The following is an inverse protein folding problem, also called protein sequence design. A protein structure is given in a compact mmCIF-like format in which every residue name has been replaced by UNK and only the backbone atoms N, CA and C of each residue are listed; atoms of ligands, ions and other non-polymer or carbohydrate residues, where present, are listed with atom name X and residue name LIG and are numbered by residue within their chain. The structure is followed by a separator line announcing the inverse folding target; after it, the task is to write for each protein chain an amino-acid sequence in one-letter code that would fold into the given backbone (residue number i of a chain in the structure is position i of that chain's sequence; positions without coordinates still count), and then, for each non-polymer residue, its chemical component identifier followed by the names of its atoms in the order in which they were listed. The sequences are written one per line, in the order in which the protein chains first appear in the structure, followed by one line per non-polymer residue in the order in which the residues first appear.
data_IF_977535305824
#
_entry.id   IF_977535305824
#
_cell.length_a   1.000
_cell.length_b   1.000
_cell.length_c   1.000
_cell.angle_alpha   90.00
_cell.angle_beta   90.00
_cell.angle_gamma   90.00
#
_symmetry.space_group_name_H-M   'P 1'
#
loop_
_entity.id
_entity.type
_entity.pdbx_description
1 polymer ?
#
# COMPACT_ATOMS: atom_id res chain seq x y z
N UNK A 1 23.84 6.69 -25.74
CA UNK A 1 24.05 5.70 -27.24
C UNK A 1 24.12 4.57 -26.64
N UNK A 2 23.43 3.77 -26.66
CA UNK A 2 23.72 2.07 -26.02
C UNK A 2 24.94 1.81 -27.09
N UNK A 3 25.36 0.56 -26.56
CA UNK A 3 26.84 0.23 -27.30
C UNK A 3 26.25 -1.15 -28.33
N UNK A 4 25.97 -1.06 -29.52
CA UNK A 4 25.91 -2.16 -30.36
C UNK A 4 25.86 -3.06 -29.89
N UNK A 5 27.23 -3.55 -29.53
CA UNK A 5 27.59 -4.93 -28.89
C UNK A 5 26.64 -5.29 -28.11
N UNK A 6 26.62 -4.51 -26.86
CA UNK A 6 25.75 -4.89 -25.74
C UNK A 6 24.38 -5.56 -26.07
N UNK A 7 23.51 -4.64 -27.28
CA UNK A 7 22.51 -4.96 -27.37
C UNK A 7 22.82 -6.62 -28.40
N UNK A 8 23.21 -6.81 -29.29
CA UNK A 8 23.76 -8.46 -29.65
C UNK A 8 23.68 -9.09 -28.98
N UNK A 9 24.70 -9.14 -27.48
CA UNK A 9 24.59 -10.14 -26.30
C UNK A 9 23.45 -10.53 -25.84
N UNK A 10 22.90 -9.19 -25.39
CA UNK A 10 21.44 -9.41 -25.18
C UNK A 10 20.31 -10.52 -25.33
N UNK A 11 20.34 -9.58 -27.04
CA UNK A 11 19.41 -10.66 -27.71
C UNK A 11 19.89 -12.05 -28.14
N UNK A 12 21.41 -12.34 -28.01
CA UNK A 12 21.56 -13.40 -27.23
C UNK A 12 21.33 -14.74 -26.83
N UNK A 13 21.52 -14.36 -25.39
CA UNK A 13 21.06 -14.47 -24.24
C UNK A 13 19.64 -14.36 -23.82
N UNK A 14 18.68 -13.93 -24.49
CA UNK A 14 17.05 -13.78 -24.86
C UNK A 14 17.06 -15.21 -25.36
N UNK A 15 17.49 -15.25 -26.47
CA UNK A 15 17.40 -16.08 -27.48
C UNK A 15 17.96 -17.60 -27.01
N UNK A 16 19.34 -17.35 -26.30
CA UNK A 16 19.53 -19.13 -25.63
C UNK A 16 18.37 -19.17 -24.12
N UNK A 17 18.48 -18.35 -23.39
CA UNK A 17 16.82 -18.50 -22.35
C UNK A 17 15.65 -19.17 -22.98
N UNK A 18 15.31 -18.54 -23.76
CA UNK A 18 13.87 -18.97 -24.31
C UNK A 18 14.16 -20.40 -25.10
N UNK A 19 15.07 -20.59 -25.58
CA UNK A 19 15.54 -21.92 -26.87
C UNK A 19 15.76 -23.12 -25.29
N UNK A 20 16.25 -22.57 -24.15
CA UNK A 20 16.51 -23.44 -23.20
C UNK A 20 14.95 -23.74 -22.40
N UNK A 21 13.92 -22.89 -22.41
CA UNK A 21 12.81 -22.80 -21.40
C UNK A 21 12.25 -23.82 -22.59
N UNK A 22 12.32 -23.65 -24.03
CA UNK A 22 11.15 -24.52 -24.70
C UNK A 22 11.67 -26.09 -24.37
N UNK A 23 12.76 -26.42 -24.46
CA UNK A 23 13.28 -27.24 -24.95
C UNK A 23 12.98 -28.54 -23.69
N UNK A 24 13.06 -27.31 -22.28
CA UNK A 24 12.86 -27.65 -20.65
C UNK A 24 11.55 -27.88 -21.07
N UNK A 25 10.76 -27.64 -21.43
CA UNK A 25 8.90 -27.45 -21.51
C UNK A 25 8.76 -28.77 -22.50
N UNK A 26 9.41 -28.94 -23.97
CA UNK A 26 9.02 -29.95 -24.57
C UNK A 26 9.84 -31.64 -23.85
N UNK A 27 10.79 -31.16 -23.26
CA UNK A 27 11.14 -32.60 -22.21
C UNK A 27 10.21 -33.18 -21.84
N UNK A 28 9.65 -32.10 -21.00
CA UNK A 28 8.92 -32.05 -19.75
C UNK A 28 7.24 -32.81 -20.02
N UNK A 29 7.32 -32.08 -21.21
CA UNK A 29 5.94 -32.82 -21.97
C UNK A 29 5.88 -34.75 -22.41
N UNK A 30 6.85 -34.82 -22.86
CA UNK A 30 7.48 -36.10 -23.66
C UNK A 30 7.57 -36.79 -22.71
N UNK A 31 8.01 -36.58 -21.64
CA UNK A 31 8.44 -37.31 -19.84
C UNK A 31 7.51 -37.63 -19.25
N UNK A 32 5.71 -37.49 -19.56
CA UNK A 32 4.93 -38.13 -18.79
C UNK A 32 4.72 -39.30 -19.05
N UNK A 33 4.66 -39.85 -17.91
CA UNK A 33 4.91 -41.37 -17.08
C UNK A 33 3.19 -41.48 -18.08
N UNK A 34 2.90 -43.20 -18.29
CA UNK A 34 1.95 -43.72 -18.58
C UNK A 34 0.84 -43.50 -17.66
N UNK A 35 0.58 -43.61 -16.43
CA UNK A 35 -0.01 -43.09 -15.72
C UNK A 35 0.19 -42.28 -14.77
N UNK A 36 -0.21 -41.16 -14.85
CA UNK A 36 0.38 -39.83 -13.51
C UNK A 36 -0.80 -40.27 -12.42
N UNK A 37 0.33 -39.47 -11.49
CA UNK A 37 -0.30 -39.92 -9.96
C UNK A 37 -1.99 -38.70 -9.72
N UNK A 38 -1.54 -38.19 -10.80
CA UNK A 38 -3.14 -37.38 -10.53
C UNK A 38 -4.63 -37.92 -11.08
N UNK A 39 -4.24 -39.33 -11.66
CA UNK A 39 -5.17 -39.68 -11.79
C UNK A 39 -5.99 -40.60 -10.29
N UNK A 40 -5.01 -40.68 -9.54
CA UNK A 40 -5.83 -40.72 -7.91
C UNK A 40 -5.73 -39.74 -7.27
N UNK A 41 -5.26 -38.72 -7.28
CA UNK A 41 -5.59 -37.48 -6.13
C UNK A 41 -7.05 -37.16 -6.18
N UNK A 42 -8.12 -37.17 -7.14
CA UNK A 42 -9.26 -36.90 -6.75
C UNK A 42 -10.19 -37.95 -5.64
N UNK A 43 -9.73 -39.22 -5.63
CA UNK A 43 -10.14 -40.36 -5.03
C UNK A 43 -9.84 -40.11 -3.81
N UNK A 44 -8.05 -40.13 -3.49
CA UNK A 44 -7.60 -39.66 -2.25
C UNK A 44 -8.17 -38.52 -1.43
N UNK A 45 -8.45 -37.02 -2.03
CA UNK A 45 -9.06 -36.01 -1.44
C UNK A 45 -10.81 -36.58 -1.19
N UNK A 46 -10.93 -37.42 -1.74
CA UNK A 46 -12.28 -37.59 -0.98
C UNK A 46 -12.29 -38.49 0.03
N UNK A 47 -11.44 -39.73 -0.27
CA UNK A 47 -11.35 -40.80 0.51
C UNK A 47 -11.27 -40.50 2.48
N UNK A 48 -9.52 -40.02 2.08
CA UNK A 48 -8.88 -39.39 2.69
C UNK A 48 -9.17 -37.78 3.12
N UNK A 49 -9.05 -36.69 2.74
CA UNK A 49 -9.30 -35.77 2.97
C UNK A 49 -10.97 -35.26 3.08
N UNK A 50 -11.76 -36.21 2.54
CA UNK A 50 -13.15 -36.00 2.55
C UNK A 50 -13.66 -34.58 2.07
N UNK A 51 -13.06 -34.15 1.26
CA UNK A 51 -13.12 -33.04 0.63
C UNK A 51 -13.61 -33.10 -0.70
N UNK A 52 -14.23 -32.45 -1.67
CA UNK A 52 -14.55 -32.44 -3.08
C UNK A 52 -13.83 -31.30 -3.69
N UNK A 53 -13.41 -30.42 -3.26
CA UNK A 53 -12.19 -29.60 -3.97
C UNK A 53 -10.61 -30.32 -3.95
N UNK A 54 -10.52 -31.46 -4.77
CA UNK A 54 -9.06 -32.29 -5.18
C UNK A 54 -7.92 -30.88 -4.51
N UNK A 55 -7.85 -29.84 -5.34
CA UNK A 55 -6.91 -28.74 -5.38
C UNK A 55 -6.46 -28.10 -4.26
N UNK A 56 -7.94 -27.98 -3.61
CA UNK A 56 -7.63 -26.95 -2.10
C UNK A 56 -7.53 -28.22 -1.37
N UNK A 57 -7.93 -29.89 -1.44
CA UNK A 57 -7.82 -30.68 -0.26
C UNK A 57 -6.19 -30.99 -0.02
N UNK A 58 -5.49 -30.80 -1.03
CA UNK A 58 -4.46 -31.10 -1.34
C UNK A 58 -3.55 -30.54 -0.96
N UNK A 59 -3.70 -28.49 -1.27
CA UNK A 59 -2.70 -27.90 -0.44
C UNK A 59 -3.18 -27.79 1.01
N UNK A 60 -3.88 -27.96 1.48
CA UNK A 60 -4.22 -27.63 3.21
C UNK A 60 -3.96 -28.98 3.93
N UNK A 61 -4.35 -30.13 3.73
CA UNK A 61 -4.45 -31.56 4.19
C UNK A 61 -3.23 -32.36 3.33
N UNK A 62 -3.09 -32.75 2.21
CA UNK A 62 -2.67 -34.09 2.18
C UNK A 62 -1.15 -33.49 1.58
N UNK A 63 -0.62 -32.29 1.33
CA UNK A 63 0.24 -31.85 0.84
C UNK A 63 0.49 -30.16 1.40
N UNK A 64 0.22 -29.88 2.82
CA UNK A 64 0.10 -28.74 3.76
C UNK A 64 1.59 -28.03 3.56
N UNK A 65 2.56 -29.12 3.84
CA UNK A 65 3.94 -28.17 3.64
C UNK A 65 4.08 -27.51 2.18
N UNK A 66 3.54 -27.56 1.51
CA UNK A 66 3.63 -26.88 -0.01
C UNK A 66 2.95 -25.44 0.61
N UNK A 67 1.99 -25.03 0.73
CA UNK A 67 1.51 -24.10 1.20
C UNK A 67 1.85 -23.56 2.37
N UNK A 68 2.53 -23.97 3.38
CA UNK A 68 3.63 -23.58 4.51
C UNK A 68 4.72 -22.74 4.19
N UNK A 69 5.58 -23.74 3.19
CA UNK A 69 6.58 -22.95 2.65
C UNK A 69 6.05 -21.84 2.13
N UNK A 70 4.83 -21.90 0.92
CA UNK A 70 4.53 -20.23 0.51
C UNK A 70 3.96 -19.25 1.20
N UNK A 71 3.20 -19.42 2.14
CA UNK A 71 2.90 -18.57 3.29
C UNK A 71 4.59 -18.06 3.81
N UNK A 72 5.43 -18.63 4.23
CA UNK A 72 6.45 -18.44 4.87
C UNK A 72 7.19 -17.71 3.71
N UNK A 73 7.46 -17.84 2.61
CA UNK A 73 8.10 -16.82 1.82
C UNK A 73 7.30 -15.39 1.46
N UNK A 74 6.15 -15.31 1.85
CA UNK A 74 5.11 -14.09 2.10
C UNK A 74 5.49 -13.33 2.98
N UNK A 75 5.70 -13.97 4.42
CA UNK A 75 6.43 -13.34 5.39
C UNK A 75 7.27 -12.96 5.31
N UNK A 76 8.11 -13.51 4.63
CA UNK A 76 9.90 -12.88 4.53
C UNK A 76 10.25 -12.29 3.31
N UNK A 77 8.80 -11.79 2.67
CA UNK A 77 8.66 -10.62 1.65
C UNK A 77 8.11 -9.55 2.63
N UNK A 78 7.50 -9.71 3.15
CA UNK A 78 6.98 -8.66 3.84
C UNK A 78 8.13 -7.78 5.03
N UNK A 79 8.71 -8.79 5.52
CA UNK A 79 9.94 -8.63 6.62
C UNK A 79 11.17 -7.75 5.24
N UNK A 80 11.28 -8.58 4.27
CA UNK A 80 12.26 -7.61 3.32
C UNK A 80 11.80 -6.07 3.43
N UNK A 81 10.47 -5.83 3.05
CA UNK A 81 9.72 -4.46 2.71
C UNK A 81 9.93 -3.88 3.85
N UNK A 82 10.11 -4.09 5.10
CA UNK A 82 10.12 -3.72 6.33
C UNK A 82 11.32 -3.14 6.25
N UNK A 83 12.35 -3.76 6.26
CA UNK A 83 13.46 -3.65 6.49
C UNK A 83 14.19 -2.28 5.63
N UNK A 84 13.09 -2.43 4.30
CA UNK A 84 13.80 -1.24 3.56
C UNK A 84 12.84 -0.15 3.68
N UNK A 85 11.95 0.00 4.60
CA UNK A 85 11.26 0.89 4.89
C UNK A 85 11.70 1.68 6.20
N UNK A 86 11.81 0.47 6.99
CA UNK A 86 12.68 0.91 8.33
C UNK A 86 13.99 1.63 8.56
N UNK A 87 15.07 0.82 7.35
CA UNK A 87 16.37 1.78 6.59
C UNK A 87 16.17 3.40 6.63
N UNK A 88 15.10 3.77 5.42
CA UNK A 88 14.85 4.51 5.06
C UNK A 88 14.33 6.03 6.13
N UNK A 89 13.53 5.63 6.86
CA UNK A 89 13.21 6.30 8.14
C UNK A 89 14.36 6.65 9.23
N UNK A 90 15.11 5.60 9.66
CA UNK A 90 16.42 5.71 10.15
C UNK A 90 16.89 7.41 10.17
N UNK A 91 16.47 7.97 8.54
CA UNK A 91 17.18 9.49 8.21
C UNK A 91 16.19 10.51 8.80
N UNK A 92 15.19 10.35 8.91
CA UNK A 92 14.16 11.56 9.01
C UNK A 92 13.30 10.90 10.73
N UNK A 93 14.15 11.16 11.64
CA UNK A 93 13.51 10.76 13.23
C UNK A 93 13.11 11.97 13.60
N UNK A 94 12.41 12.96 13.00
CA UNK A 94 11.51 14.11 14.05
C UNK A 94 10.16 14.46 13.09
N UNK A 95 9.55 13.88 13.29
CA UNK A 95 8.20 14.15 13.08
C UNK A 95 7.14 13.02 14.16
N UNK A 96 6.47 14.21 14.83
CA UNK A 96 5.42 13.76 16.01
C UNK A 96 4.35 13.55 15.14
N UNK A 97 4.46 12.35 15.25
CA UNK A 97 2.83 11.98 14.63
C UNK A 97 1.93 12.86 15.06
N UNK A 98 0.99 13.26 14.37
CA UNK A 98 -0.30 13.79 14.38
C UNK A 98 -1.24 13.08 14.86
N UNK A 99 -1.09 12.82 16.27
CA UNK A 99 -2.59 12.33 16.75
C UNK A 99 -3.41 11.86 16.10
N UNK A 100 -4.22 11.63 15.37
CA UNK A 100 -5.25 12.30 15.08
C UNK A 100 -6.71 11.48 15.86
N UNK A 101 -7.65 12.41 16.65
CA UNK A 101 -7.60 12.08 17.21
C UNK A 101 -9.28 11.31 16.91
N UNK A 102 -9.25 10.23 16.96
CA UNK A 102 -10.78 9.55 16.33
C UNK A 102 -11.54 9.82 17.43
N UNK A 103 -12.39 10.95 16.91
CA UNK A 103 -13.15 11.15 17.81
C UNK A 103 -14.35 10.59 17.07
N UNK A 104 -14.99 9.42 17.62
CA UNK A 104 -16.56 8.93 17.43
C UNK A 104 -16.82 8.94 16.06
N UNK A 105 -17.38 7.65 15.80
CA UNK A 105 -19.38 7.16 14.76
C UNK A 105 -19.17 8.29 14.08
N UNK A 106 -18.51 8.34 13.00
CA UNK A 106 -19.56 9.05 11.27
C UNK A 106 -19.44 8.67 10.71
N UNK A 107 -20.95 7.29 11.24
CA UNK A 107 -21.77 6.57 9.60
C UNK A 107 -22.00 7.33 9.07
N UNK A 108 -22.64 8.36 8.92
CA UNK A 108 -23.38 9.38 8.36
C UNK A 108 -23.34 11.11 8.29
N UNK A 109 -21.38 11.30 8.39
CA UNK A 109 -21.21 12.53 8.19
C UNK A 109 -20.45 12.81 7.19
N UNK A 110 -21.75 13.33 5.91
CA UNK A 110 -21.38 14.27 4.89
C UNK A 110 -20.90 15.27 5.87
N UNK A 111 -19.49 16.05 5.68
CA UNK A 111 -18.86 16.80 5.77
C UNK A 111 -17.46 16.78 6.26
N UNK A 112 -16.45 16.23 5.66
CA UNK A 112 -15.31 16.76 5.56
C UNK A 112 -14.45 17.27 4.58
N UNK A 113 -14.60 18.75 4.49
CA UNK A 113 -14.25 19.61 3.43
C UNK A 113 -12.92 19.39 3.00
N UNK A 114 -12.33 18.22 2.96
CA UNK A 114 -10.96 18.37 2.40
C UNK A 114 -11.30 18.63 0.80
N UNK A 115 -10.20 19.27 0.01
CA UNK A 115 -9.98 19.75 -1.20
C UNK A 115 -9.65 18.83 -2.26
N UNK A 116 -9.42 17.60 -1.20
CA UNK A 116 -9.44 16.07 -2.00
C UNK A 116 -10.45 15.18 -2.22
N UNK A 117 -11.95 15.76 -1.44
CA UNK A 117 -13.22 15.49 -2.07
C UNK A 117 -13.81 15.81 -2.80
N UNK A 118 -13.23 17.50 -3.14
CA UNK A 118 -13.77 17.98 -4.89
C UNK A 118 -13.94 17.17 -6.18
N UNK A 119 -12.56 16.13 -6.37
CA UNK A 119 -11.82 16.08 -6.97
C UNK A 119 -12.34 14.39 -7.12
N UNK A 120 -13.02 13.97 -6.01
CA UNK A 120 -13.14 12.54 -6.00
C UNK A 120 -14.83 12.33 -7.49
N UNK A 121 -14.69 11.68 -7.96
CA UNK A 121 -15.76 10.80 -8.73
C UNK A 121 -16.87 10.23 -8.08
N UNK A 122 -17.95 10.77 -7.95
CA UNK A 122 -18.86 10.45 -7.19
C UNK A 122 -19.37 9.14 -7.58
N UNK A 123 -19.05 8.57 -8.50
CA UNK A 123 -18.92 6.86 -9.73
C UNK A 123 -17.99 6.26 -8.60
N UNK A 124 -17.04 6.46 -8.90
CA UNK A 124 -15.68 5.67 -7.98
C UNK A 124 -16.52 5.57 -6.82
N UNK A 125 -16.74 6.72 -5.83
CA UNK A 125 -17.22 6.53 -4.13
C UNK A 125 -18.29 5.36 -3.98
N UNK A 126 -19.26 5.34 -5.27
CA UNK A 126 -20.52 4.58 -5.13
C UNK A 126 -20.19 3.57 -5.75
N UNK A 127 -19.55 3.33 -6.43
CA UNK A 127 -19.20 1.77 -7.12
C UNK A 127 -18.22 1.00 -6.13
N UNK A 128 -17.48 1.99 -5.09
CA UNK A 128 -16.58 1.26 -4.00
C UNK A 128 -18.07 0.73 -2.53
N UNK A 129 -18.22 1.14 -2.33
CA UNK A 129 -19.42 1.54 -1.29
C UNK A 129 -20.61 0.30 -1.75
N UNK A 130 -21.07 0.08 -2.87
CA UNK A 130 -21.11 -1.52 -3.30
C UNK A 130 -20.41 -2.57 -3.68
N UNK A 131 -19.17 -2.28 -4.33
CA UNK A 131 -18.31 -3.55 -4.35
C UNK A 131 -17.59 -3.54 -2.99
N UNK A 132 -17.16 -3.23 -2.25
CA UNK A 132 -16.47 -3.53 -0.88
C UNK A 132 -17.12 -4.56 -0.65
N UNK A 133 -18.36 -4.58 0.26
CA UNK A 133 -19.28 -5.45 1.24
C UNK A 133 -19.34 -6.50 0.22
N UNK A 134 -19.70 -6.54 -1.31
CA UNK A 134 -20.24 -7.99 -1.61
C UNK A 134 -18.76 -8.29 -1.79
N UNK A 135 -17.67 -7.82 -2.14
CA UNK A 135 -16.26 -8.76 -1.95
C UNK A 135 -15.87 -9.07 -1.26
N UNK A 136 -16.30 -8.49 -0.10
CA UNK A 136 -15.79 -8.95 1.20
C UNK A 136 -16.89 -10.09 1.47
N UNK A 137 -17.91 -10.22 1.15
CA UNK A 137 -19.12 -11.55 1.44
C UNK A 137 -18.64 -12.43 0.31
N UNK A 138 -18.04 -12.25 -0.60
CA UNK A 138 -17.42 -13.57 -1.91
C UNK A 138 -16.41 -13.92 -0.88
N UNK A 139 -15.45 -13.04 -0.52
CA UNK A 139 -14.16 -13.66 0.09
C UNK A 139 -14.80 -14.57 1.58
N UNK A 140 -15.30 -14.67 2.16
CA UNK A 140 -15.53 -15.10 3.22
C UNK A 140 -16.50 -16.40 2.68
N UNK A 141 -17.33 -16.55 1.92
CA UNK A 141 -17.58 -17.58 1.04
C UNK A 141 -16.46 -18.42 0.17
N UNK A 142 -15.56 -17.84 -0.53
CA UNK A 142 -14.64 -18.51 -1.16
C UNK A 142 -14.01 -19.72 0.10
N UNK A 143 -13.38 -18.59 1.47
CA UNK A 143 -12.85 -19.60 2.55
C UNK A 143 -13.85 -20.41 2.89
N UNK A 144 -15.23 -20.45 3.49
CA UNK A 144 -15.59 -21.63 3.81
C UNK A 144 -16.20 -22.58 2.70
N UNK A 145 -16.23 -22.30 1.60
CA UNK A 145 -16.52 -23.23 0.82
C UNK A 145 -15.52 -23.96 0.03
N UNK A 146 -14.14 -23.70 0.25
CA UNK A 146 -12.60 -24.05 -0.07
C UNK A 146 -12.57 -25.31 0.15
N UNK A 147 -13.23 -26.35 0.85
CA UNK A 147 -12.96 -27.53 1.07
C UNK A 147 -13.92 -28.38 -0.42
N UNK A 148 -15.09 -28.09 -0.29
CA UNK A 148 -15.84 -28.48 -1.31
C UNK A 148 -16.02 -28.45 -2.31
N UNK A 149 -15.75 -26.75 -2.56
CA UNK A 149 -16.10 -26.17 -3.92
C UNK A 149 -15.12 -25.10 -4.63
N UNK A 150 -14.29 -24.55 -5.19
CA UNK A 150 -13.61 -23.25 -5.92
C UNK A 150 -13.88 -22.87 -4.67
N UNK A 151 -12.81 -22.32 -4.39
CA UNK A 151 -11.66 -21.39 -2.91
C UNK A 151 -10.89 -21.78 -2.20
N UNK A 152 -10.92 -21.57 -0.81
CA UNK A 152 -9.96 -21.64 -0.27
C UNK A 152 -9.49 -20.55 0.46
N UNK A 153 -8.57 -20.41 1.38
CA UNK A 153 -7.86 -19.54 2.32
C UNK A 153 -7.17 -18.57 1.74
N UNK A 154 -6.03 -18.90 0.78
CA UNK A 154 -5.57 -17.90 -0.15
C UNK A 154 -6.53 -17.18 -1.22
N UNK A 155 -7.37 -18.13 -1.97
CA UNK A 155 -8.11 -17.62 -2.72
C UNK A 155 -9.45 -16.62 -2.25
N UNK A 156 -10.01 -16.45 -1.19
CA UNK A 156 -10.79 -15.84 -0.13
C UNK A 156 -9.63 -14.56 0.30
N UNK A 157 -8.30 -14.93 0.52
CA UNK A 157 -7.34 -13.73 1.30
C UNK A 157 -7.27 -12.84 -0.26
N UNK A 158 -7.11 -13.41 -1.31
CA UNK A 158 -6.86 -12.28 -2.59
C UNK A 158 -8.03 -11.76 -2.97
N UNK A 159 -9.25 -12.32 -3.01
CA UNK A 159 -10.75 -11.48 -2.75
C UNK A 159 -10.80 -10.32 -1.73
N UNK A 160 -10.52 -10.75 -0.07
CA UNK A 160 -10.09 -9.43 0.38
C UNK A 160 -9.38 -8.41 0.20
N UNK A 161 -8.29 -9.20 -0.14
CA UNK A 161 -6.98 -7.77 -0.28
C UNK A 161 -7.35 -7.25 -1.57
N UNK A 162 -7.94 -7.57 -2.51
CA UNK A 162 -8.62 -6.71 -4.12
C UNK A 162 -9.87 -5.80 -3.50
N UNK A 163 -10.47 -6.08 -2.43
CA UNK A 163 -11.47 -5.28 -1.59
C UNK A 163 -10.85 -3.95 -1.36
N UNK A 164 -9.68 -4.42 0.01
CA UNK A 164 -8.96 -2.98 -0.13
C UNK A 164 -8.15 -2.60 -0.25
N UNK A 165 -7.85 -2.97 -1.76
CA UNK A 165 -7.00 -2.45 -2.71
C UNK A 165 -7.74 -1.41 -2.96
N UNK A 166 -9.30 -1.88 -3.27
CA UNK A 166 -10.15 -1.27 -4.04
C UNK A 166 -10.82 -0.29 -3.02
N UNK A 167 -11.04 -0.33 -2.33
CA UNK A 167 -11.15 0.65 -0.92
C UNK A 167 -9.98 1.74 -1.24
N UNK A 168 -9.09 1.74 -1.28
CA UNK A 168 -7.24 2.42 -1.02
C UNK A 168 -7.40 3.22 -2.07
N UNK A 169 -7.59 2.76 -3.51
CA UNK A 169 -7.56 3.21 -4.57
C UNK A 169 -8.94 4.54 -4.69
N UNK A 170 -9.92 4.20 -3.89
CA UNK A 170 -10.90 5.05 -3.77
C UNK A 170 -11.13 6.11 -3.48
N UNK A 171 -9.96 6.22 -1.96
CA UNK A 171 -10.11 7.09 -0.98
C UNK A 171 -8.97 7.15 -0.11
N UNK A 172 -7.87 6.51 -0.35
CA UNK A 172 -6.39 6.38 -0.03
C UNK A 172 -6.20 5.72 1.41
N UNK A 173 -5.55 6.12 2.16
CA UNK A 173 -5.16 5.46 3.53
C UNK A 173 -6.41 6.17 4.45
N UNK A 174 -7.31 6.81 4.65
CA UNK A 174 -8.24 7.19 5.41
C UNK A 174 -9.15 6.30 5.36
N UNK A 175 -9.64 6.35 4.36
CA UNK A 175 -10.61 5.05 3.96
C UNK A 175 -10.46 3.52 4.32
N UNK A 176 -9.29 3.16 4.17
CA UNK A 176 -8.83 1.90 4.24
C UNK A 176 -8.56 1.68 5.67
N UNK A 177 -8.11 2.73 6.68
CA UNK A 177 -7.78 2.56 7.55
C UNK A 177 -9.33 2.49 8.73
N UNK A 178 -10.47 3.41 7.84
CA UNK A 178 -11.81 3.39 8.33
C UNK A 178 -12.46 1.64 8.34
N UNK A 179 -12.38 1.14 7.09
CA UNK A 179 -13.01 -0.25 6.32
C UNK A 179 -12.23 -1.01 7.44
N UNK A 180 -10.90 -1.12 8.15
CA UNK A 180 -10.34 -2.28 8.29
C UNK A 180 -9.11 -1.45 9.59
N UNK A 181 -9.66 -1.14 10.66
CA UNK A 181 -8.51 -0.81 11.30
C UNK A 181 -7.51 -1.27 12.36
N UNK A 182 -6.81 -2.26 11.38
CA UNK A 182 -6.41 -2.97 11.99
C UNK A 182 -4.88 -3.21 11.59
N UNK A 183 -4.04 -3.50 11.98
CA UNK A 183 -2.18 -3.01 11.78
C UNK A 183 -2.06 -4.66 10.74
N UNK A 184 -1.29 -4.13 9.71
CA UNK A 184 -0.95 -5.49 9.03
C UNK A 184 -0.19 -6.39 9.03
N UNK A 185 1.11 -5.85 10.45
CA UNK A 185 2.08 -6.78 10.61
C UNK A 185 1.35 -7.67 12.10
N UNK A 186 0.44 -6.91 12.96
CA UNK A 186 -0.05 -7.81 13.33
C UNK A 186 -0.99 -8.98 13.05
N UNK A 187 -1.53 -8.95 11.95
CA UNK A 187 -2.52 -9.72 11.22
C UNK A 187 -1.62 -11.00 10.62
N UNK A 188 -0.83 -10.42 9.96
CA UNK A 188 0.46 -11.43 9.54
C UNK A 188 0.86 -12.35 10.62
N UNK A 189 1.26 -11.75 11.10
CA UNK A 189 1.71 -12.64 12.64
C UNK A 189 1.16 -13.39 13.37
N UNK A 190 -0.46 -12.98 13.36
CA UNK A 190 -1.46 -14.09 13.85
C UNK A 190 -2.17 -15.13 13.08
N UNK A 191 -1.81 -15.07 11.49
CA UNK A 191 -1.85 -15.97 10.54
C UNK A 191 -0.78 -16.69 10.61
N UNK A 192 0.39 -16.02 11.01
CA UNK A 192 1.48 -17.17 10.84
C UNK A 192 1.45 -18.41 12.59
N UNK A 193 0.87 -17.70 13.75
CA UNK A 193 0.54 -18.68 14.80
C UNK A 193 -0.36 -19.59 14.45
N UNK A 194 -1.16 -18.87 13.68
CA UNK A 194 -2.32 -19.73 13.29
C UNK A 194 -1.79 -21.08 12.79
N UNK A 195 -1.43 -20.76 11.13
CA UNK A 195 -0.65 -21.80 10.89
C UNK A 195 0.51 -22.74 11.43
N UNK A 196 1.28 -22.51 11.92
CA UNK A 196 1.85 -22.71 12.68
C UNK A 196 1.59 -24.19 13.85
N UNK A 197 0.60 -23.09 14.76
CA UNK A 197 -0.30 -23.58 15.55
C UNK A 197 -0.79 -24.75 15.09
N UNK A 198 -1.54 -25.21 13.88
CA UNK A 198 -2.07 -26.35 12.81
C UNK A 198 -1.13 -27.12 12.66
N UNK A 199 0.20 -26.87 12.65
CA UNK A 199 0.79 -27.85 12.11
C UNK A 199 1.65 -28.36 13.51
N UNK A 200 1.86 -27.83 15.11
CA UNK A 200 1.68 -28.13 15.67
C UNK A 200 0.80 -28.84 16.65
N UNK A 201 -0.06 -29.24 16.83
CA UNK A 201 -1.33 -29.55 17.57
C UNK A 201 -1.28 -30.43 17.59
N UNK A 202 -1.31 -31.39 16.44
CA UNK A 202 -1.13 -32.80 16.21
C UNK A 202 -0.33 -33.64 16.69
N UNK A 203 1.01 -33.27 16.96
CA UNK A 203 2.10 -33.56 17.62
C UNK A 203 2.03 -34.24 19.47
N UNK A 204 0.79 -32.83 19.80
CA UNK A 204 0.51 -33.39 21.27
C UNK A 204 -0.35 -34.29 21.42
N UNK A 205 -0.71 -34.84 20.04
CA UNK A 205 -1.98 -36.18 20.00
C UNK A 205 -1.20 -37.37 19.54
N UNK A 206 0.12 -36.98 19.52
CA UNK A 206 0.81 -38.23 18.80
C UNK A 206 0.57 -38.68 17.52
N UNK A 207 0.27 -37.38 16.94
CA UNK A 207 -0.22 -37.68 15.12
C UNK A 207 0.83 -36.88 14.96
N UNK A 208 1.27 -37.50 13.35
CA UNK A 208 2.15 -36.82 12.41
C UNK A 208 1.79 -35.39 12.10
N UNK A 209 2.84 -34.20 11.89
CA UNK A 209 2.27 -32.61 12.03
C UNK A 209 1.33 -32.32 10.66
N UNK A 210 0.51 -31.63 10.89
CA UNK A 210 -0.34 -31.37 9.56
C UNK A 210 -1.54 -32.63 9.92
N UNK A 211 -1.63 -33.38 11.06
CA UNK A 211 -2.78 -34.45 10.40
C UNK A 211 -3.87 -33.53 10.49
N UNK A 212 -4.83 -33.36 9.15
CA UNK A 212 -6.42 -33.41 9.65
C UNK A 212 -7.12 -33.80 10.08
N UNK A 213 -7.81 -33.78 11.79
CA UNK A 213 -9.51 -34.04 12.35
C UNK A 213 -10.54 -33.19 11.70
N UNK A 214 -11.64 -34.33 11.58
CA UNK A 214 -13.32 -34.07 11.52
C UNK A 214 -13.60 -34.02 11.97
N UNK A 215 -14.46 -33.01 12.74
CA UNK A 215 -15.48 -32.79 13.90
C UNK A 215 -17.08 -32.55 12.59
N UNK A 216 -17.68 -33.13 13.04
CA UNK A 216 -18.87 -32.92 12.79
C UNK A 216 -20.02 -31.55 14.01
N UNK A 217 -20.35 -30.88 13.34
CA UNK A 217 -21.29 -30.25 14.09
C UNK A 217 -22.75 -30.27 13.71
N UNK A 218 -23.80 -30.36 14.43
CA UNK A 218 -24.99 -30.20 13.68
C UNK A 218 -25.65 -28.82 14.07
N UNK A 219 -25.78 -28.17 13.02
CA UNK A 219 -26.07 -26.60 12.81
C UNK A 219 -27.81 -27.33 12.70
N UNK A 220 -28.87 -25.88 13.59
CA UNK A 220 -30.11 -25.87 13.62
C UNK A 220 -30.38 -25.70 12.15
N UNK A 221 -31.17 -25.70 11.07
CA UNK A 221 -31.60 -25.68 10.35
C UNK A 221 -30.97 -25.68 8.94
N UNK A 222 -29.56 -26.43 9.06
CA UNK A 222 -28.54 -26.27 7.60
C UNK A 222 -28.49 -28.17 7.89
N UNK A 223 -28.24 -28.45 9.07
CA UNK A 223 -27.98 -29.94 8.96
C UNK A 223 -26.21 -30.29 9.83
N UNK A 224 -26.09 -31.48 9.30
CA UNK A 224 -24.27 -32.01 9.75
C UNK A 224 -23.37 -31.09 8.56
N UNK A 225 -22.88 -30.11 9.54
CA UNK A 225 -21.74 -29.50 8.79
C UNK A 225 -20.17 -30.34 9.41
N UNK A 226 -19.88 -30.46 8.63
CA UNK A 226 -17.96 -30.95 8.82
C UNK A 226 -17.20 -29.89 8.22
N UNK A 227 -16.63 -30.09 10.24
CA UNK A 227 -15.68 -28.58 9.90
C UNK A 227 -14.40 -29.52 9.71
N UNK A 228 -13.29 -29.39 8.72
CA UNK A 228 -12.14 -30.23 8.88
C UNK A 228 -11.36 -29.60 9.74
N UNK A 229 -10.32 -29.67 10.46
CA UNK A 229 -9.20 -29.37 11.05
C UNK A 229 -8.53 -28.38 9.92
N UNK A 230 -7.93 -28.41 8.80
CA UNK A 230 -7.35 -27.88 7.87
C UNK A 230 -8.33 -26.24 7.88
N UNK A 231 -9.48 -26.35 7.89
CA UNK A 231 -9.88 -24.65 7.72
C UNK A 231 -9.59 -23.67 9.00
N UNK A 232 -8.77 -24.31 10.28
CA UNK A 232 -8.33 -23.96 10.63
C UNK A 232 -6.58 -23.20 10.36
N UNK A 233 -6.18 -24.08 9.61
CA UNK A 233 -4.79 -23.51 8.72
C UNK A 233 -5.01 -22.36 7.38
N UNK A 234 -5.96 -23.29 6.99
CA UNK A 234 -6.58 -21.94 5.94
C UNK A 234 -6.74 -20.74 6.48
N UNK A 235 -7.55 -20.14 7.43
CA UNK A 235 -7.56 -19.23 8.30
C UNK A 235 -6.46 -18.24 8.39
N UNK A 236 -5.34 -19.37 8.81
CA UNK A 236 -3.81 -18.64 8.72
C UNK A 236 -3.23 -18.05 7.64
N UNK A 237 -3.52 -18.67 6.52
CA UNK A 237 -3.16 -18.63 5.30
C UNK A 237 -4.22 -17.16 4.66
N UNK A 238 -5.29 -17.11 4.99
CA UNK A 238 -5.92 -16.37 5.07
C UNK A 238 -5.66 -14.96 5.70
N UNK A 239 -5.58 -14.77 7.14
CA UNK A 239 -4.85 -13.74 7.52
C UNK A 239 -3.42 -13.36 7.31
N UNK A 240 -2.78 -14.14 6.42
CA UNK A 240 -1.40 -13.93 5.81
C UNK A 240 -1.58 -13.01 4.61
N UNK A 241 -2.15 -13.59 3.50
CA UNK A 241 -2.76 -12.79 2.11
C UNK A 241 -3.44 -10.93 3.15
N UNK A 242 -4.31 -11.42 3.65
CA UNK A 242 -5.02 -10.01 3.79
C UNK A 242 -3.59 -8.96 5.05
N UNK A 243 -3.41 -9.60 5.75
CA UNK A 243 -1.98 -8.90 6.28
C UNK A 243 -1.24 -8.32 5.80
N UNK A 244 -0.60 -9.48 4.45
CA UNK A 244 0.53 -8.98 3.50
C UNK A 244 -0.38 -7.53 2.78
N UNK A 245 -1.29 -7.48 2.38
CA UNK A 245 -1.83 -6.69 1.56
C UNK A 245 -1.98 -5.23 2.48
N UNK A 246 -2.48 -5.69 3.63
CA UNK A 246 -2.68 -4.13 4.65
C UNK A 246 -1.37 -3.50 4.58
N UNK A 247 -0.23 -4.62 5.12
CA UNK A 247 1.00 -3.88 5.07
C UNK A 247 1.60 -2.81 4.31
N UNK A 248 1.48 -3.60 3.17
CA UNK A 248 2.17 -3.30 1.98
C UNK A 248 1.34 -1.97 1.04
N UNK A 249 -0.30 -1.55 1.73
CA UNK A 249 -1.23 -0.31 1.34
C UNK A 249 -0.72 0.25 2.41
N UNK A 250 -0.44 0.28 3.69
CA UNK A 250 -0.52 1.04 5.06
C UNK A 250 1.64 1.16 4.69
N UNK A 251 2.35 1.35 4.13
CA UNK A 251 4.01 1.26 3.64
C UNK A 251 3.69 2.47 2.13
N UNK A 252 2.95 1.89 1.46
CA UNK A 252 3.56 2.87 0.20
C UNK A 252 2.08 4.28 0.58
N UNK A 253 1.45 3.83 1.46
CA UNK A 253 -0.05 5.61 1.75
C UNK A 253 1.40 6.38 2.35
N UNK A 254 1.89 5.57 3.36
CA UNK A 254 2.50 6.80 4.08
C UNK A 254 3.82 7.61 3.42
N UNK A 255 4.83 7.03 2.36
CA UNK A 255 5.19 7.59 1.71
C UNK A 255 5.14 8.36 0.67
N UNK A 256 4.04 7.54 -0.14
CA UNK A 256 2.81 8.76 -0.92
C UNK A 256 2.53 10.13 -0.10
N UNK A 257 2.19 10.52 0.89
CA UNK A 257 1.50 10.92 1.80
C UNK A 257 2.92 11.94 2.31
N UNK A 258 3.76 11.40 2.70
CA UNK A 258 4.79 12.19 2.94
C UNK A 258 5.60 13.10 1.71
N UNK A 259 5.73 12.70 0.66
CA UNK A 259 6.14 13.36 -1.07
C UNK A 259 4.84 14.40 -0.85
N UNK A 260 3.39 14.07 -0.96
CA UNK A 260 2.58 15.06 -1.32
C UNK A 260 2.84 15.91 -0.05
N UNK A 261 3.05 15.86 1.27
CA UNK A 261 3.29 16.96 2.09
C UNK A 261 4.24 18.00 1.97
N UNK A 262 5.71 17.05 1.71
CA UNK A 262 6.54 17.79 1.23
C UNK A 262 6.78 18.78 -0.51
N UNK A 263 6.05 18.33 -1.21
CA UNK A 263 5.34 19.17 -2.73
C UNK A 263 4.36 20.02 -2.07
N UNK A 264 3.54 19.95 -1.21
CA UNK A 264 2.78 21.63 -0.81
C UNK A 264 3.68 22.42 0.11
N UNK A 265 4.26 22.03 0.80
CA UNK A 265 5.13 22.89 1.80
C UNK A 265 5.93 23.76 0.63
N UNK A 266 7.11 22.38 -0.26
CA UNK A 266 8.17 23.49 -1.32
C UNK A 266 7.20 24.32 -2.21
N UNK A 267 5.69 24.27 -2.48
CA UNK A 267 4.88 24.88 -3.29
C UNK A 267 4.79 26.01 -2.12
N UNK A 268 4.59 26.32 -0.98
CA UNK A 268 4.12 27.58 -0.12
C UNK A 268 5.12 28.19 -0.08
N UNK A 269 6.57 27.35 0.45
CA UNK A 269 7.90 28.27 0.07
C UNK A 269 8.40 28.91 -0.81
N UNK A 270 8.04 28.38 -2.11
CA UNK A 270 8.07 29.30 -3.11
C UNK A 270 7.09 30.46 -3.58
N UNK A 271 6.13 30.52 -3.31
CA UNK A 271 5.04 31.21 -2.89
C UNK A 271 5.32 32.45 -2.02
N UNK A 272 5.88 31.45 -0.91
CA UNK A 272 5.90 33.08 0.32
C UNK A 272 7.39 33.87 -0.45
N UNK A 273 8.52 33.13 -1.40
CA UNK A 273 9.79 34.02 -1.63
C UNK A 273 9.28 34.61 -2.76
N UNK A 274 7.95 34.32 -3.73
CA UNK A 274 7.99 35.37 -5.04
C UNK A 274 7.53 36.38 -4.16
N UNK A 275 6.20 36.32 -3.37
CA UNK A 275 6.17 37.38 -2.60
C UNK A 275 6.42 38.36 -2.00
N UNK A 276 7.65 37.73 -1.40
CA UNK A 276 8.40 38.70 -0.65
C UNK A 276 9.33 39.50 -1.53
N UNK A 277 9.60 38.55 -3.00
CA UNK A 277 10.93 39.38 -3.67
C UNK A 277 10.10 39.92 -4.69
N UNK A 278 8.26 40.16 -4.61
CA UNK A 278 7.65 41.25 -5.00
C UNK A 278 7.57 41.84 -4.25
N UNK A 279 7.45 42.15 -2.64
CA UNK A 279 7.15 43.47 -1.80
C UNK A 279 9.06 44.20 -1.94
N UNK A 280 9.61 43.57 -1.90
CA UNK A 280 11.09 44.37 -1.95
C UNK A 280 11.01 45.11 -3.27
N UNK A 281 10.92 44.23 -4.63
CA UNK A 281 10.55 45.04 -6.00
C UNK A 281 10.00 46.27 -5.82
N UNK A 282 8.48 46.22 -4.87
CA UNK A 282 7.67 47.25 -4.91
C UNK A 282 8.05 48.48 -3.97
N UNK A 283 8.87 48.36 -2.95
CA UNK A 283 9.68 49.16 -1.95
C UNK A 283 11.03 49.83 -2.57
N UNK A 284 11.15 48.76 -3.76
CA UNK A 284 12.62 49.62 -3.86
C UNK A 284 12.17 50.76 -5.15
N UNK A 285 11.05 50.13 -5.91
CA UNK A 285 9.82 51.19 -7.02
C UNK A 285 9.71 52.26 -6.45
N UNK A 286 8.95 52.81 -5.12
CA UNK A 286 8.71 53.02 -4.26
C UNK A 286 9.48 54.26 -3.82
N UNK A 287 10.81 53.60 -3.28
CA UNK A 287 11.78 54.59 -2.91
C UNK A 287 13.09 55.45 -3.73
N UNK A 288 12.95 54.28 -5.14
CA UNK A 288 13.54 55.25 -6.35
C UNK A 288 12.56 56.49 -6.79
N UNK A 289 11.41 56.32 -7.00
CA UNK A 289 9.68 57.57 -7.16
C UNK A 289 10.25 58.26 -6.05
N UNK A 290 10.14 58.44 -5.05
CA UNK A 290 10.49 59.38 -3.91
C UNK A 290 11.82 59.95 -4.14
N UNK A 291 13.22 59.23 -4.00
CA UNK A 291 14.19 59.96 -4.41
C UNK A 291 14.09 61.05 -6.08
N UNK A 292 13.39 60.60 -7.01
CA UNK A 292 13.73 61.00 -8.10
C UNK A 292 12.43 62.75 -8.28
N UNK A 293 11.33 62.50 -6.91
CA UNK A 293 10.53 63.30 -6.88
C UNK A 293 11.54 64.65 -5.89
N UNK A 294 12.30 64.28 -5.04
CA UNK A 294 12.77 65.22 -4.88
C UNK A 294 14.03 65.51 -5.01
N UNK A 295 14.85 64.61 -5.60
CA UNK A 295 15.84 65.60 -6.78
C UNK A 295 14.94 66.29 -7.76
N UNK A 296 14.24 66.58 -8.21
CA UNK A 296 13.65 67.41 -9.16
C UNK A 296 12.74 68.36 -8.19
N UNK A 297 12.47 68.87 -6.98
CA UNK A 297 11.81 70.06 -6.22
C UNK A 297 13.35 70.22 -5.90
N UNK A 298 14.72 69.67 -5.79
CA UNK A 298 15.63 70.38 -5.72
C UNK A 298 16.53 71.53 -6.51
N UNK A 299 15.90 71.12 -7.81
CA UNK A 299 16.19 72.14 -8.95
C UNK A 299 15.44 72.75 -9.60
N UNK A 300 14.43 72.73 -8.65
CA UNK A 300 13.50 74.07 -9.03
C UNK A 300 13.72 75.04 -7.90
N UNK A 301 14.66 75.55 -7.02
CA UNK A 301 15.09 76.59 -6.53
C UNK A 301 15.72 77.60 -7.20
N UNK A 302 14.99 78.65 -7.39
CA UNK A 302 15.44 79.57 -8.14
C UNK A 302 16.67 80.80 -7.60
N UNK A 303 17.82 80.54 -8.23
CA UNK A 303 19.24 81.75 -7.46
C UNK A 303 18.32 82.99 -7.10
N UNK A 304 18.02 83.35 -5.79
CA UNK A 304 17.97 84.94 -5.35
C UNK A 304 19.26 85.58 -6.10
N UNK A 305 19.33 86.23 -6.63
CA UNK A 305 20.60 87.34 -6.40
C UNK A 305 21.13 87.88 -5.20
N UNK A 306 22.76 87.75 -4.78
CA UNK A 306 23.11 88.57 -3.98
C UNK A 306 22.95 89.63 -4.08
N UNK A 307 22.68 91.03 -3.24
CA UNK A 307 22.94 92.32 -3.11
C UNK A 307 24.35 92.19 -2.60
N UNK A 308 25.06 92.80 -3.58
CA UNK A 308 26.21 93.80 -3.41
C UNK A 308 26.01 94.76 -2.28
N UNK A 309 26.50 94.92 -0.86
CA UNK A 309 26.46 96.37 -0.60
C UNK A 309 27.98 96.29 -0.36
N UNK A 310 28.54 97.67 -1.22
CA UNK A 310 29.75 98.33 -0.70
C UNK A 310 29.59 98.97 0.47
N UNK A 311 30.72 98.97 1.16
CA UNK A 311 31.08 99.68 2.71
C UNK A 311 32.29 100.10 2.14
N UNK A 312 32.29 101.75 2.21
CA UNK A 312 33.34 102.62 2.20
C UNK A 312 34.39 102.54 3.24
N UNK A 313 35.39 102.91 3.16
CA UNK A 313 36.28 103.46 4.06
C UNK A 313 35.85 104.38 4.88
N UNK A 314 36.36 104.32 6.22
CA UNK A 314 36.47 105.55 7.42
C UNK A 314 37.88 105.27 8.65
N UNK A 315 39.00 105.82 8.19
CA UNK A 315 40.03 106.40 9.13
C UNK A 315 39.53 106.79 10.51
N UNK A 316 40.84 106.66 11.11
CA UNK A 316 41.17 107.49 12.50
C UNK A 316 40.79 106.93 13.53
N UNK A 317 41.50 106.50 14.59
CA UNK A 317 42.90 107.20 15.19
C UNK A 317 44.03 105.81 15.66
#
# INVERSE_FOLDING_TARGET
KQDPKMGRLRAWLAVGVGLTVTLVGMFAINARRSNPISEFMPELAKEIGHGANTVNVLLVDLRAWDTFGEITVLVIAATGIASLIYRTQSFTRDSRRPTLQVTGRRWLAAGVESEQALNRSLMVDVATRLLFPSMIALSLYFYFSGHNAPGGGFAGGLVAALALILRYLAGGRAELEEALPIDGGRTMGTGLLISVGSVVVPLAFNHPPLTTGYTKVAVPLIGDVSLPSALVFDAGVYLIVVGLTLYILNSLGGKLDEEEEMRKQRARDRARSLARRQKERASSREKNAAGATRASSSAAQPDTPSTTQAHTTGKES
#
